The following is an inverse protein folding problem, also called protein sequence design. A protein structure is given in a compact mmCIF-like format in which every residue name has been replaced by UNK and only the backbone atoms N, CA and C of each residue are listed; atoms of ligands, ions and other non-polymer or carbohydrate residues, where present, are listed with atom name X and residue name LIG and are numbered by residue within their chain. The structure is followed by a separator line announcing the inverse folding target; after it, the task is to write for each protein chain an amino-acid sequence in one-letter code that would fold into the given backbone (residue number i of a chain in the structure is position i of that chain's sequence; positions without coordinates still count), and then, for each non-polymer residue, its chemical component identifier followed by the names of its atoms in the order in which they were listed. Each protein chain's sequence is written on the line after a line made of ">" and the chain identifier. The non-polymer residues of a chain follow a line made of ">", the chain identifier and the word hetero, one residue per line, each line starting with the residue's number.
data_IF_606979477292
#
_entry.id   IF_606979477292
#
_cell.length_a   1.000
_cell.length_b   1.000
_cell.length_c   1.000
_cell.angle_alpha   90.00
_cell.angle_beta   90.00
_cell.angle_gamma   90.00
#
_symmetry.space_group_name_H-M   'P 1'
#
loop_
_entity.id
_entity.type
_entity.pdbx_description
1 polymer ?
#
# COMPACT_ATOMS: atom_id res chain seq x y z
N UNK A 1 -4.06 12.22 -14.25
CA UNK A 1 -3.99 11.02 -15.47
C UNK A 1 -4.53 9.70 -15.19
N UNK A 2 -4.99 9.28 -14.09
CA UNK A 2 -6.39 8.53 -14.13
C UNK A 2 -7.59 8.79 -14.75
N UNK A 3 -8.14 9.77 -14.66
CA UNK A 3 -9.81 10.45 -14.93
C UNK A 3 -9.62 10.95 -16.50
N UNK A 4 -8.26 11.24 -16.33
CA UNK A 4 -8.48 11.86 -18.29
C UNK A 4 -8.55 10.44 -19.24
N UNK A 5 -7.50 9.37 -18.29
CA UNK A 5 -7.25 8.14 -19.36
C UNK A 5 -8.81 7.46 -18.98
N UNK A 6 -9.37 7.30 -18.11
CA UNK A 6 -10.96 7.21 -17.76
C UNK A 6 -11.96 7.93 -18.83
N UNK A 7 -11.94 9.07 -18.51
CA UNK A 7 -12.99 9.67 -19.72
C UNK A 7 -12.31 9.76 -20.89
N UNK A 8 -11.61 9.49 -21.18
CA UNK A 8 -10.52 8.87 -23.04
C UNK A 8 -11.04 7.62 -23.46
N UNK A 9 -11.45 6.68 -22.90
CA UNK A 9 -11.79 5.31 -23.03
C UNK A 9 -13.16 4.41 -22.07
N UNK A 10 -14.25 5.62 -21.71
CA UNK A 10 -15.38 5.70 -21.28
C UNK A 10 -16.23 4.54 -21.97
N UNK A 11 -16.33 4.12 -23.36
CA UNK A 11 -17.01 3.15 -23.99
C UNK A 11 -16.14 2.17 -24.02
N UNK A 12 -14.90 1.91 -23.46
CA UNK A 12 -14.37 0.73 -23.45
C UNK A 12 -13.48 0.20 -21.88
N UNK A 13 -14.44 -0.26 -21.44
CA UNK A 13 -13.42 0.21 -19.57
C UNK A 13 -13.32 -1.10 -19.72
N UNK A 14 -12.85 -1.71 -20.14
CA UNK A 14 -12.23 -2.87 -20.35
C UNK A 14 -10.74 -2.76 -20.53
N UNK A 15 -10.35 -1.83 -21.97
CA UNK A 15 -9.46 -1.44 -21.82
C UNK A 15 -8.44 -0.60 -20.81
N UNK A 16 -9.29 -0.52 -19.59
CA UNK A 16 -8.85 0.50 -18.40
C UNK A 16 -8.31 -0.87 -17.41
N UNK A 17 -8.53 -1.93 -17.68
CA UNK A 17 -8.27 -2.93 -16.51
C UNK A 17 -7.33 -3.35 -16.12
N UNK A 18 -5.72 -2.78 -17.06
CA UNK A 18 -4.87 -2.88 -15.83
C UNK A 18 -4.43 -1.45 -15.18
N UNK A 19 -5.26 -0.12 -15.57
CA UNK A 19 -5.10 1.14 -15.06
C UNK A 19 -5.72 0.79 -13.55
N UNK A 20 -7.24 0.31 -13.81
CA UNK A 20 -7.98 -0.19 -12.41
C UNK A 20 -7.24 -0.95 -11.59
N UNK A 21 -6.91 -1.73 -11.95
CA UNK A 21 -6.16 -2.48 -10.97
C UNK A 21 -4.88 -1.88 -10.32
N UNK A 22 -3.63 -0.95 -10.60
CA UNK A 22 -2.63 -0.36 -10.35
C UNK A 22 -3.25 0.85 -9.33
N UNK A 23 -4.60 1.28 -9.67
CA UNK A 23 -5.38 2.34 -8.62
C UNK A 23 -6.31 1.26 -7.54
N UNK A 24 -7.17 0.43 -7.79
CA UNK A 24 -7.30 -0.38 -6.86
C UNK A 24 -6.36 -0.67 -5.87
N UNK A 25 -4.76 -1.32 -6.44
CA UNK A 25 -3.72 -1.86 -5.40
C UNK A 25 -3.58 -0.69 -4.47
N UNK A 26 -3.51 0.11 -4.33
CA UNK A 26 -3.23 1.72 -4.21
C UNK A 26 -4.44 2.43 -3.31
N UNK A 27 -5.23 2.99 -3.50
CA UNK A 27 -6.79 2.72 -2.57
C UNK A 27 -6.67 1.62 -1.32
N UNK A 28 -6.54 0.57 -1.70
CA UNK A 28 -6.26 -0.74 -0.72
C UNK A 28 -5.16 -0.79 0.16
N UNK A 29 -4.24 -0.14 -0.33
CA UNK A 29 -2.94 0.08 0.47
C UNK A 29 -3.01 1.21 1.36
N UNK A 30 -4.23 2.00 1.38
CA UNK A 30 -3.90 2.83 2.28
C UNK A 30 -5.44 3.00 2.67
N UNK A 31 -6.15 1.92 2.45
CA UNK A 31 -7.60 2.04 3.08
C UNK A 31 -8.57 3.10 2.71
N UNK A 32 -8.51 2.82 1.33
CA UNK A 32 -9.76 3.97 1.11
C UNK A 32 -11.38 3.22 1.17
N UNK A 33 -12.24 4.16 1.66
CA UNK A 33 -13.86 3.15 1.93
C UNK A 33 -14.65 4.33 0.83
N UNK A 34 -15.52 3.44 0.51
CA UNK A 34 -16.86 4.00 -0.33
C UNK A 34 -17.15 5.23 0.08
N UNK A 35 -17.31 5.78 1.55
CA UNK A 35 -17.75 7.05 2.05
C UNK A 35 -16.70 8.10 1.34
N UNK A 36 -15.93 7.84 1.32
CA UNK A 36 -14.48 8.85 0.46
C UNK A 36 -14.57 9.55 -0.81
N UNK A 37 -15.33 8.26 -1.36
CA UNK A 37 -15.40 8.82 -2.79
C UNK A 37 -16.96 10.01 -3.37
N UNK A 38 -17.93 10.54 -2.70
CA UNK A 38 -18.40 11.33 -2.84
C UNK A 38 -17.66 12.85 -2.60
N UNK A 39 -16.84 12.65 -1.41
CA UNK A 39 -16.28 13.86 -1.06
C UNK A 39 -14.77 14.02 -2.28
N UNK A 40 -14.92 13.35 -3.13
CA UNK A 40 -13.60 13.35 -3.69
C UNK A 40 -14.17 14.12 -5.41
N UNK A 41 -15.42 13.36 -5.67
CA UNK A 41 -16.76 13.39 -6.59
C UNK A 41 -16.80 15.04 -6.31
N UNK A 42 -17.22 15.39 -5.77
CA UNK A 42 -17.76 16.96 -5.68
C UNK A 42 -16.27 17.63 -5.24
N UNK A 43 -14.81 17.74 -4.74
CA UNK A 43 -14.23 18.53 -4.82
C UNK A 43 -13.83 18.71 -6.47
N UNK A 44 -13.88 17.07 -7.13
CA UNK A 44 -13.51 17.01 -8.90
C UNK A 44 -14.41 18.10 -9.97
N UNK A 45 -15.61 17.86 -9.37
CA UNK A 45 -16.51 18.83 -9.97
C UNK A 45 -16.63 20.03 -10.05
N UNK A 46 -16.37 20.58 -8.69
CA UNK A 46 -16.06 21.93 -8.44
C UNK A 46 -14.26 22.47 -9.04
N UNK A 47 -13.49 22.06 -9.09
CA UNK A 47 -12.39 22.34 -9.69
C UNK A 47 -12.47 22.40 -11.24
N UNK A 48 -13.40 21.78 -11.71
CA UNK A 48 -13.71 21.73 -13.40
C UNK A 48 -14.50 22.97 -13.09
N UNK A 49 -15.60 23.04 -12.63
CA UNK A 49 -16.02 24.27 -12.93
C UNK A 49 -15.08 25.65 -12.92
N UNK A 50 -14.33 25.03 -11.65
CA UNK A 50 -13.27 26.93 -11.36
C UNK A 50 -12.32 26.79 -12.33
N UNK A 51 -11.68 25.37 -12.74
CA UNK A 51 -10.47 25.85 -14.27
C UNK A 51 -11.09 25.95 -15.38
N UNK A 52 -12.16 25.60 -15.83
CA UNK A 52 -13.00 25.94 -17.28
C UNK A 52 -13.71 26.82 -17.29
N UNK A 53 -14.14 27.64 -16.37
CA UNK A 53 -15.53 28.65 -16.96
C UNK A 53 -16.85 28.05 -16.76
N UNK A 54 -17.94 28.90 -16.66
CA UNK A 54 -19.43 28.67 -16.64
C UNK A 54 -19.47 28.54 -18.45
N UNK A 55 -18.93 29.45 -18.94
CA UNK A 55 -19.28 29.17 -20.63
C UNK A 55 -18.99 27.56 -21.52
N UNK A 56 -17.57 26.70 -20.60
CA UNK A 56 -17.07 25.34 -20.59
C UNK A 56 -17.76 24.76 -19.53
N UNK A 57 -17.73 24.67 -18.91
CA UNK A 57 -18.43 23.61 -17.70
C UNK A 57 -19.86 24.02 -17.63
N UNK A 58 -20.67 24.14 -17.87
CA UNK A 58 -22.11 24.08 -18.24
C UNK A 58 -22.85 23.14 -17.21
N UNK A 59 -23.83 23.44 -17.16
CA UNK A 59 -24.90 22.40 -15.88
C UNK A 59 -24.74 21.12 -16.20
N UNK A 60 -25.19 20.64 -17.75
CA UNK A 60 -25.22 19.98 -18.28
C UNK A 60 -23.70 19.45 -18.79
N UNK A 61 -22.61 19.81 -18.61
CA UNK A 61 -21.39 19.35 -18.73
C UNK A 61 -20.77 19.02 -17.16
N UNK A 62 -21.32 19.58 -16.24
CA UNK A 62 -21.09 18.80 -14.31
C UNK A 62 -21.73 17.90 -14.49
N UNK A 63 -23.49 17.90 -14.74
CA UNK A 63 -24.00 16.46 -14.47
C UNK A 63 -23.52 15.44 -15.22
N UNK A 64 -22.94 15.43 -16.66
CA UNK A 64 -22.21 14.60 -17.20
C UNK A 64 -20.70 14.01 -16.80
N UNK A 65 -19.76 14.73 -16.15
CA UNK A 65 -19.05 14.46 -15.56
C UNK A 65 -19.45 13.84 -14.25
N UNK A 66 -20.47 14.37 -13.48
CA UNK A 66 -20.83 13.90 -12.46
C UNK A 66 -21.38 11.83 -12.37
N UNK A 67 -21.83 12.07 -13.91
CA UNK A 67 -22.65 10.40 -14.18
C UNK A 67 -20.84 9.63 -14.66
N UNK A 68 -20.09 10.03 -14.88
CA UNK A 68 -19.01 9.90 -15.55
C UNK A 68 -18.11 9.08 -14.33
N UNK A 69 -18.19 10.21 -13.30
CA UNK A 69 -17.02 10.03 -12.16
C UNK A 69 -18.14 8.77 -11.25
N UNK A 70 -19.23 8.89 -10.77
CA UNK A 70 -20.44 7.85 -10.22
C UNK A 70 -20.18 6.46 -10.83
N UNK A 71 -20.50 6.06 -12.45
CA UNK A 71 -19.80 4.97 -12.55
C UNK A 71 -17.96 4.29 -12.34
N UNK A 72 -17.54 5.35 -12.41
CA UNK A 72 -16.12 5.03 -11.76
C UNK A 72 -15.60 4.56 -10.54
N UNK A 73 -16.25 5.38 -9.65
CA UNK A 73 -16.71 4.78 -8.26
C UNK A 73 -16.74 3.59 -8.05
N UNK A 74 -17.97 3.45 -8.55
CA UNK A 74 -19.27 2.18 -8.39
C UNK A 74 -17.74 1.10 -8.90
N UNK A 75 -17.33 0.89 -10.00
CA UNK A 75 -15.99 0.42 -10.52
C UNK A 75 -15.11 -0.20 -9.70
N UNK A 76 -14.19 0.83 -9.01
CA UNK A 76 -13.59 0.94 -8.18
C UNK A 76 -13.79 0.44 -6.50
N UNK A 77 -14.41 0.43 -6.39
CA UNK A 77 -15.78 0.27 -4.92
C UNK A 77 -15.67 -1.27 -5.26
N UNK A 78 -16.26 -1.19 -6.34
CA UNK A 78 -16.43 -3.17 -6.51
C UNK A 78 -15.10 -4.10 -6.11
N UNK A 79 -14.24 -3.31 -7.01
CA UNK A 79 -12.60 -4.37 -7.33
C UNK A 79 -12.08 -3.81 -5.91
N UNK A 80 -12.34 -2.47 -5.36
CA UNK A 80 -11.33 -2.87 -3.94
C UNK A 80 -11.98 -3.73 -2.82
N UNK A 81 -13.45 -3.60 -2.84
CA UNK A 81 -13.91 -5.11 -1.88
C UNK A 81 -13.54 -6.03 -2.53
N UNK A 82 -13.84 -6.65 -3.22
CA UNK A 82 -13.01 -8.05 -3.90
C UNK A 82 -11.73 -8.28 -3.19
N UNK A 83 -10.83 -7.59 -3.18
CA UNK A 83 -9.61 -7.07 -2.99
C UNK A 83 -9.45 -7.50 -1.00
N UNK A 84 -10.25 -6.30 -0.62
CA UNK A 84 -10.45 -6.71 0.60
C UNK A 84 -11.24 -7.94 1.22
N UNK A 85 -12.15 -8.22 0.66
CA UNK A 85 -12.66 -9.83 1.08
C UNK A 85 -11.60 -10.70 0.78
N UNK A 86 -10.99 -11.33 -0.59
CA UNK A 86 -9.83 -12.19 -0.49
C UNK A 86 -8.87 -11.78 0.24
N UNK A 87 -8.38 -10.56 1.00
CA UNK A 87 -7.41 -10.40 1.85
C UNK A 87 -7.66 -11.28 3.04
N UNK A 88 -9.41 -10.80 3.86
CA UNK A 88 -9.79 -11.41 4.89
C UNK A 88 -10.11 -12.88 4.75
N UNK A 89 -10.17 -13.12 4.09
CA UNK A 89 -10.82 -14.70 3.51
C UNK A 89 -9.47 -16.07 3.68
N UNK A 90 -8.23 -14.93 3.58
CA UNK A 90 -6.63 -15.61 3.37
C UNK A 90 -5.99 -16.17 4.94
N UNK A 91 -5.70 -17.00 5.04
CA UNK A 91 -5.52 -17.83 6.24
C UNK A 91 -4.41 -16.59 6.78
N UNK A 92 -4.61 -15.79 8.67
CA UNK A 92 -3.58 -15.17 8.76
C UNK A 92 -4.60 -13.93 8.42
N UNK A 93 -5.13 -13.48 7.36
CA UNK A 93 -5.72 -12.36 6.59
C UNK A 93 -6.88 -11.51 7.46
N UNK A 94 -7.04 -10.28 7.37
CA UNK A 94 -7.90 -9.66 7.78
C UNK A 94 -8.27 -8.27 7.11
N UNK A 95 -9.65 -7.26 7.92
CA UNK A 95 -9.74 -5.98 6.65
C UNK A 95 -9.96 -5.36 7.76
N UNK A 96 -9.30 -4.15 7.29
CA UNK A 96 -9.21 -2.79 7.93
C UNK A 96 -8.11 -3.07 8.73
N UNK A 97 -7.78 -2.34 9.83
CA UNK A 97 -6.60 -2.22 10.43
C UNK A 97 -6.90 -3.46 11.92
N UNK A 98 -5.60 -4.10 12.42
CA UNK A 98 -5.04 -5.02 13.02
C UNK A 98 -4.01 -4.84 13.90
N UNK A 99 -4.28 -4.90 15.12
CA UNK A 99 -3.28 -4.64 16.43
C UNK A 99 -1.95 -5.53 16.48
N UNK A 100 -1.12 -4.97 16.23
CA UNK A 100 0.72 -5.79 16.23
C UNK A 100 1.30 -4.84 17.54
N UNK A 101 1.93 -5.72 18.48
CA UNK A 101 2.84 -5.96 19.33
C UNK A 101 4.33 -6.01 18.29
N UNK A 102 5.29 -4.54 18.62
CA UNK A 102 6.62 -5.10 18.91
C UNK A 102 6.96 -5.29 18.94
N UNK A 103 7.28 -6.85 18.77
CA UNK A 103 7.82 -7.88 19.42
C UNK A 103 9.75 -8.12 19.81
N UNK A 104 10.17 -7.47 18.70
CA UNK A 104 11.59 -6.85 19.06
C UNK A 104 12.09 -5.53 18.17
N UNK A 105 12.95 -5.18 18.63
CA UNK A 105 13.22 -3.50 17.79
C UNK A 105 15.08 -3.73 17.50
N UNK A 106 15.73 -3.78 16.50
CA UNK A 106 16.86 -4.00 15.88
C UNK A 106 17.43 -3.07 15.35
N UNK A 107 18.45 -1.96 16.11
CA UNK A 107 19.35 -1.30 15.71
C UNK A 107 20.34 -2.03 14.10
N UNK A 108 19.95 -1.90 13.10
CA UNK A 108 20.71 -2.43 12.20
C UNK A 108 22.21 -1.26 11.47
N UNK A 109 21.64 0.10 11.89
CA UNK A 109 23.12 0.81 11.55
C UNK A 109 22.42 2.18 12.73
N UNK A 110 23.35 3.34 12.03
CA UNK A 110 23.27 4.11 12.92
C UNK A 110 21.79 5.28 12.42
N UNK A 111 21.45 4.75 11.35
CA UNK A 111 20.36 5.50 10.72
C UNK A 111 18.48 4.46 10.62
N UNK A 112 19.14 3.09 10.89
CA UNK A 112 18.27 1.94 10.85
C UNK A 112 18.00 1.17 10.87
N UNK A 113 16.50 0.93 11.62
CA UNK A 113 16.05 -0.04 12.71
C UNK A 113 15.05 -0.62 12.17
N UNK A 114 15.42 -1.63 12.54
CA UNK A 114 14.35 -3.38 12.13
C UNK A 114 13.18 -2.96 13.48
N UNK A 115 12.24 -3.44 12.63
CA UNK A 115 10.96 -3.79 14.10
C UNK A 115 10.43 -4.56 13.49
N UNK A 116 10.24 -6.27 14.23
CA UNK A 116 9.69 -7.22 14.17
C UNK A 116 8.09 -7.49 14.79
N UNK A 117 7.17 -7.49 14.29
CA UNK A 117 5.80 -7.45 14.49
C UNK A 117 5.23 -8.95 14.59
N UNK A 118 4.58 -8.92 15.26
CA UNK A 118 3.67 -10.27 15.73
C UNK A 118 2.28 -9.70 16.05
N UNK A 119 1.34 -10.33 15.72
CA UNK A 119 -0.32 -10.02 15.89
C UNK A 119 -0.25 -9.97 17.33
N UNK A 120 -1.15 -8.99 17.64
CA UNK A 120 -1.50 -9.06 19.74
C UNK A 120 -2.16 -10.10 19.91
N UNK A 121 -3.13 -10.60 18.88
CA UNK A 121 -4.24 -11.28 19.33
C UNK A 121 -3.35 -13.17 19.30
N UNK A 122 -2.43 -12.92 19.24
CA UNK A 122 -1.56 -14.51 19.08
C UNK A 122 -2.04 -15.27 17.60
N UNK A 123 -2.76 -14.67 16.69
CA UNK A 123 -3.32 -15.41 15.30
C UNK A 123 -1.90 -15.26 14.30
N UNK A 124 -1.94 -16.23 13.65
CA UNK A 124 -1.40 -16.19 12.55
C UNK A 124 -0.81 -15.32 11.84
N UNK A 125 -0.35 -14.63 11.16
CA UNK A 125 0.05 -13.70 9.87
C UNK A 125 -0.23 -13.83 8.81
N UNK A 126 -1.51 -12.77 7.90
CA UNK A 126 -0.95 -13.49 6.30
C UNK A 126 0.45 -13.60 5.74
N UNK A 127 0.31 -14.33 4.89
CA UNK A 127 1.22 -14.56 4.07
C UNK A 127 1.66 -13.55 2.98
N UNK A 128 2.40 -13.30 2.59
CA UNK A 128 2.83 -12.19 1.65
C UNK A 128 3.92 -12.54 0.23
N UNK A 129 4.00 -11.79 -0.51
CA UNK A 129 5.21 -11.91 -1.69
C UNK A 129 5.94 -10.81 -1.28
N UNK A 130 7.22 -11.82 -1.23
CA UNK A 130 8.67 -10.79 -1.37
C UNK A 130 8.27 -9.71 -2.10
N UNK A 131 8.66 -8.37 -1.83
CA UNK A 131 8.68 -7.09 -2.20
C UNK A 131 7.32 -6.25 -1.63
N UNK A 132 6.38 -7.05 -1.90
CA UNK A 132 4.90 -5.95 -1.11
C UNK A 132 5.28 -5.58 0.54
N UNK A 133 4.78 -4.73 0.89
CA UNK A 133 5.01 -3.46 1.35
C UNK A 133 3.52 -3.64 2.92
N UNK A 134 3.67 -2.88 4.08
CA UNK A 134 2.95 -2.97 4.85
C UNK A 134 2.36 -1.51 5.31
N UNK A 135 0.89 -1.32 5.44
CA UNK A 135 0.78 -0.20 5.59
C UNK A 135 0.68 -0.19 7.31
N UNK A 136 1.15 0.79 8.16
CA UNK A 136 1.03 1.57 9.38
C UNK A 136 0.20 2.43 9.73
N UNK A 137 -0.92 2.21 10.38
CA UNK A 137 -1.50 3.38 11.07
C UNK A 137 -1.18 3.44 13.03
N UNK A 138 -0.74 4.90 12.80
CA UNK A 138 -0.39 5.94 14.19
C UNK A 138 -1.02 6.45 14.55
N UNK A 139 -1.04 6.73 15.51
CA UNK A 139 -1.74 8.04 16.48
C UNK A 139 0.05 8.60 16.89
N UNK A 140 0.12 10.36 16.70
CA UNK A 140 1.11 11.04 17.00
C UNK A 140 0.29 12.31 17.09
N UNK A 141 0.75 12.83 18.38
CA UNK A 141 0.56 14.48 18.30
C UNK A 141 -1.75 14.59 18.48
N UNK A 142 -2.50 13.63 18.87
CA UNK A 142 -3.62 13.37 18.75
C UNK A 142 -4.12 13.28 17.10
N UNK A 143 -2.93 13.00 16.34
CA UNK A 143 -3.28 12.77 14.39
C UNK A 143 -3.05 11.35 14.30
N UNK A 144 -4.18 10.75 13.23
CA UNK A 144 -3.94 9.96 12.45
C UNK A 144 -2.75 10.10 11.74
N UNK A 145 -2.01 9.06 11.39
CA UNK A 145 -1.03 8.97 10.66
C UNK A 145 -0.35 7.70 10.05
N UNK A 146 -0.80 7.58 8.60
CA UNK A 146 -0.65 6.23 7.83
C UNK A 146 0.99 6.17 6.92
N UNK A 147 1.75 5.20 7.17
CA UNK A 147 2.80 5.37 6.29
C UNK A 147 2.74 3.59 5.63
N UNK A 148 3.68 3.97 4.59
CA UNK A 148 4.07 2.12 4.00
C UNK A 148 5.35 1.85 4.06
N UNK A 149 5.32 0.72 4.63
CA UNK A 149 7.11 0.30 4.55
C UNK A 149 7.29 -1.39 4.14
N UNK A 150 8.36 -1.71 3.29
CA UNK A 150 8.28 -2.39 2.38
C UNK A 150 8.56 -3.49 3.87
N UNK A 151 8.23 -5.01 3.28
CA UNK A 151 8.84 -6.31 4.44
C UNK A 151 9.84 -6.39 4.15
N UNK A 152 10.90 -6.33 5.21
CA UNK A 152 12.38 -6.80 4.70
C UNK A 152 12.79 -8.10 5.24
N UNK A 153 11.84 -8.85 5.50
CA UNK A 153 11.91 -10.42 5.69
C UNK A 153 11.25 -11.10 4.99
N UNK A 154 11.69 -12.51 4.64
CA UNK A 154 10.85 -13.49 4.14
C UNK A 154 9.27 -13.90 4.91
N UNK A 155 8.35 -14.34 4.40
CA UNK A 155 7.49 -14.55 4.97
C UNK A 155 7.80 -16.27 5.94
N UNK A 156 7.52 -15.87 7.03
CA UNK A 156 7.58 -16.83 8.24
C UNK A 156 6.21 -17.20 8.93
N UNK A 157 5.03 -16.96 8.88
CA UNK A 157 3.81 -17.48 9.14
C UNK A 157 3.80 -16.96 10.46
N UNK A 158 4.42 -16.36 11.26
CA UNK A 158 4.31 -15.67 12.17
C UNK A 158 4.88 -13.96 12.72
N UNK A 159 5.34 -13.41 11.98
CA UNK A 159 6.29 -12.14 11.99
C UNK A 159 6.43 -11.64 10.94
N UNK A 160 6.04 -9.99 10.85
CA UNK A 160 6.74 -9.03 9.81
C UNK A 160 7.95 -8.54 10.65
N UNK A 161 8.75 -8.13 9.34
CA UNK A 161 9.65 -7.20 9.75
C UNK A 161 9.63 -6.00 8.92
N UNK A 162 9.19 -4.36 9.69
CA UNK A 162 9.93 -3.67 8.40
C UNK A 162 11.25 -3.16 9.12
N UNK A 163 12.17 -2.22 8.08
CA UNK A 163 13.22 -1.64 8.39
C UNK A 163 13.24 -0.74 8.06
N UNK A 164 13.19 0.58 9.28
CA UNK A 164 13.04 1.67 8.97
C UNK A 164 14.12 2.67 9.22
N UNK A 165 14.15 3.45 8.19
CA UNK A 165 15.66 5.04 7.89
C UNK A 165 14.69 5.39 8.99
N UNK A 166 15.62 6.17 9.80
CA UNK A 166 15.36 8.16 10.31
C UNK A 166 15.24 8.55 9.58
N UNK A 167 14.65 8.98 8.93
CA UNK A 167 14.49 10.86 8.01
C UNK A 167 14.80 11.83 8.95
N UNK A 168 15.46 12.95 8.42
CA UNK A 168 15.74 14.09 9.30
C UNK A 168 14.18 14.95 9.13
N UNK A 169 13.88 15.54 10.00
CA UNK A 169 12.34 15.82 10.40
C UNK A 169 11.27 15.03 10.19
N UNK A 170 11.14 13.51 9.61
CA UNK A 170 10.47 12.83 9.82
C UNK A 170 9.83 12.85 10.69
N UNK A 171 8.72 12.68 10.69
CA UNK A 171 7.69 12.95 12.03
C UNK A 171 7.27 11.30 12.45
N UNK A 172 6.76 10.02 11.22
CA UNK A 172 6.77 8.71 11.34
C UNK A 172 8.15 7.98 11.89
N UNK A 173 9.22 8.13 10.78
CA UNK A 173 10.43 7.75 11.23
C UNK A 173 10.97 7.83 12.61
N UNK A 174 10.97 9.01 13.19
CA UNK A 174 11.66 9.36 14.31
C UNK A 174 10.48 8.85 15.55
N UNK A 175 9.28 9.25 15.19
CA UNK A 175 8.54 8.89 16.40
C UNK A 175 8.23 6.54 17.00
N UNK A 176 8.29 6.07 15.30
CA UNK A 176 9.14 4.42 15.57
C UNK A 176 10.68 4.18 16.37
N UNK A 177 11.84 5.23 15.96
CA UNK A 177 12.78 5.44 16.28
C UNK A 177 12.61 5.85 17.54
N UNK A 178 11.74 6.70 18.32
CA UNK A 178 12.46 7.32 19.52
C UNK A 178 11.01 6.99 20.78
N UNK A 179 9.95 6.56 19.93
CA UNK A 179 8.69 6.78 21.17
C UNK A 179 8.28 5.29 21.44
N UNK A 180 8.70 4.11 20.51
CA UNK A 180 8.26 2.96 20.20
C UNK A 180 9.26 2.14 20.73
N UNK A 181 9.29 1.41 21.71
CA UNK A 181 10.08 0.26 21.70
C UNK A 181 9.25 -1.15 21.71
N UNK A 182 10.23 -2.42 22.35
CA UNK A 182 9.33 -3.36 22.79
C UNK A 182 8.25 -3.65 23.08
N UNK A 183 7.07 -4.01 22.86
CA UNK A 183 5.39 -4.51 23.99
C UNK A 183 4.82 -3.21 23.59
N UNK A 184 5.17 -2.10 22.70
CA UNK A 184 4.45 -1.26 21.79
C UNK A 184 3.65 -1.40 20.80
N UNK A 185 2.47 -1.38 21.00
CA UNK A 185 1.59 -2.02 19.89
C UNK A 185 1.17 -0.57 18.47
N UNK A 186 0.76 -1.12 17.47
CA UNK A 186 1.04 -0.31 16.10
C UNK A 186 0.04 -1.16 15.43
N UNK A 187 -1.40 -0.52 14.91
CA UNK A 187 -2.32 -0.95 13.61
C UNK A 187 -1.58 -0.99 12.24
N UNK A 188 -2.11 -2.66 11.78
CA UNK A 188 -1.66 -2.51 10.47
C UNK A 188 -2.76 -3.39 9.75
N UNK A 189 -2.03 -2.59 7.95
CA UNK A 189 -3.12 -3.12 7.33
C UNK A 189 -2.57 -3.86 6.60
N UNK A 190 -3.48 -5.00 5.66
CA UNK A 190 -3.49 -6.23 4.81
C UNK A 190 -1.59 -5.77 4.34
N UNK A 191 -0.97 -7.13 3.56
CA UNK A 191 0.06 -6.78 2.59
C UNK A 191 -0.50 -6.36 1.51
N UNK A 192 0.21 -5.35 0.80
CA UNK A 192 0.13 -4.91 -0.20
C UNK A 192 1.11 -4.79 -0.94
N UNK A 193 0.82 -4.26 -2.47
CA UNK A 193 1.56 -3.97 -3.54
C UNK A 193 2.16 -4.70 -4.65
N UNK A 194 2.23 -3.93 -5.91
CA UNK A 194 2.59 -4.84 -6.98
C UNK A 194 3.65 -5.57 -7.30
N UNK A 195 4.81 -4.48 -7.00
CA UNK A 195 6.42 -4.68 -6.96
C UNK A 195 6.85 -5.98 -6.23
N UNK A 196 6.42 -7.32 -6.62
CA UNK A 196 6.41 -8.95 -6.30
C UNK A 196 7.75 -8.92 -6.88
N UNK A 197 8.52 -10.34 -6.70
CA UNK A 197 9.49 -11.56 -7.35
C UNK A 197 8.76 -12.25 -8.51
N UNK A 198 9.05 -11.50 -9.99
CA UNK A 198 8.39 -11.76 -11.01
C UNK A 198 8.83 -13.76 -10.59
N UNK A 199 7.81 -14.59 -11.46
CA UNK A 199 8.09 -15.88 -11.29
C UNK A 199 8.66 -16.55 -12.36
N UNK A 200 9.44 -17.43 -12.08
CA UNK A 200 10.09 -18.45 -13.35
C UNK A 200 11.51 -18.30 -13.39
N UNK A 201 12.39 -18.95 -13.92
CA UNK A 201 13.64 -19.63 -14.00
C UNK A 201 14.70 -18.87 -14.13
N UNK A 202 14.18 -17.62 -15.14
CA UNK A 202 15.45 -16.72 -15.73
C UNK A 202 16.47 -15.78 -14.46
N UNK A 203 17.71 -15.74 -14.85
CA UNK A 203 18.66 -14.95 -13.79
C UNK A 203 17.65 -13.93 -13.64
N UNK A 204 17.72 -13.56 -12.22
CA UNK A 204 16.84 -12.00 -11.82
C UNK A 204 18.61 -11.15 -11.72
N UNK A 205 17.81 -9.94 -11.74
CA UNK A 205 19.04 -8.55 -11.58
C UNK A 205 17.92 -8.32 -10.47
N UNK A 206 18.71 -7.79 -8.79
CA UNK A 206 18.20 -7.00 -8.38
C UNK A 206 19.02 -5.25 -8.30
N UNK A 207 18.47 -4.43 -8.20
CA UNK A 207 19.06 -3.27 -7.86
C UNK A 207 18.47 -2.27 -7.26
N UNK A 208 19.22 -2.06 -6.33
CA UNK A 208 18.83 -1.15 -4.98
C UNK A 208 19.86 0.39 -4.48
N UNK A 209 19.51 1.05 -3.80
CA UNK A 209 19.64 1.94 -2.65
C UNK A 209 19.38 2.65 -2.09
N UNK A 210 20.23 2.68 -0.92
CA UNK A 210 19.81 3.10 0.97
C UNK A 210 18.98 2.08 0.93
N UNK A 211 17.53 2.33 1.76
CA UNK A 211 16.85 1.75 2.29
C UNK A 211 15.87 1.11 0.92
N UNK A 212 15.70 1.51 -0.29
CA UNK A 212 15.29 0.45 -1.13
C UNK A 212 16.12 -0.99 -1.29
N UNK A 213 16.50 -1.22 -0.45
CA UNK A 213 17.27 -2.27 -0.12
C UNK A 213 16.29 -3.33 0.28
N UNK A 214 15.27 -2.67 1.36
CA UNK A 214 14.34 -3.78 1.92
C UNK A 214 13.68 -4.50 1.18
N UNK A 215 12.59 -4.28 0.46
CA UNK A 215 12.14 -4.97 -0.52
C UNK A 215 12.70 -6.29 -1.58
N UNK A 216 13.93 -5.71 -2.16
CA UNK A 216 14.69 -6.54 -2.63
C UNK A 216 15.51 -7.57 -1.50
N UNK A 217 15.88 -7.73 0.21
CA UNK A 217 16.43 -8.99 0.79
C UNK A 217 15.23 -10.12 0.65
N UNK A 218 13.87 -10.10 1.03
CA UNK A 218 12.95 -10.96 0.82
C UNK A 218 13.15 -11.65 -0.83
N UNK A 219 13.14 -11.02 -1.68
CA UNK A 219 13.41 -11.23 -2.89
C UNK A 219 14.19 -11.99 -3.46
N UNK A 220 15.60 -11.70 -2.92
CA UNK A 220 17.13 -12.11 -2.85
C UNK A 220 16.69 -13.68 -2.17
N UNK A 221 15.98 -13.83 -0.64
CA UNK A 221 15.74 -15.16 -0.66
C UNK A 221 15.04 -15.86 -1.18
N UNK A 222 13.56 -15.78 -1.52
CA UNK A 222 12.77 -16.92 -1.97
C UNK A 222 13.41 -17.35 -3.75
N UNK A 223 14.46 -15.92 -4.07
CA UNK A 223 15.39 -16.37 -5.67
C UNK A 223 16.54 -16.89 -5.16
N UNK A 224 16.98 -17.34 -4.11
CA UNK A 224 17.77 -18.73 -3.59
C UNK A 224 17.24 -20.02 -3.36
N UNK A 225 16.19 -19.57 -2.30
CA UNK A 225 15.26 -20.98 -2.33
C UNK A 225 14.80 -21.53 -3.62
N UNK A 226 14.80 -20.82 -4.65
CA UNK A 226 14.22 -21.22 -5.99
C UNK A 226 15.59 -22.21 -6.69
N UNK A 227 17.27 -21.56 -6.31
CA UNK A 227 17.94 -21.97 -6.75
C UNK A 227 18.17 -21.01 -8.12
N UNK A 228 17.25 -19.65 -8.29
CA UNK A 228 17.57 -19.14 -9.31
C UNK A 228 18.98 -18.37 -9.24
N UNK A 229 19.36 -17.77 -10.47
CA UNK A 229 20.89 -17.18 -10.39
C UNK A 229 20.22 -15.85 -10.40
N UNK A 230 20.87 -14.96 -9.35
CA UNK A 230 20.50 -13.68 -9.07
C UNK A 230 21.94 -12.90 -9.02
N UNK A 231 21.88 -11.84 -9.86
CA UNK A 231 22.96 -10.06 -9.56
C UNK A 231 22.47 -9.29 -8.90
N UNK A 232 22.92 -9.21 -7.43
CA UNK A 232 22.22 -8.48 -6.33
C UNK A 232 23.47 -7.09 -6.76
N UNK A 233 23.13 -6.18 -6.93
CA UNK A 233 23.62 -4.45 -6.96
C UNK A 233 22.85 -3.41 -6.07
N UNK A 234 24.00 -3.03 -4.75
CA UNK A 234 23.84 -2.45 -3.84
C UNK A 234 24.79 -1.15 -3.80
#
# INVERSE_FOLDING_TARGET
>A
NGILQYARHIDRLDALGPLVGQIVQKHVSLQVLPEQYPIVGSCLLRAIREVLGPDIATDAVIEAWAAAYQQLADLLIGAEEDVYAAAAATPGGWRGARRFEISRKVPESAEITSLYLKPADGGPVMAFQPGQYIGLKLEIDGQEVRRNYSLSAPPNGSTYRISVKREPGGRVSNHLHDALGAGATIDLFPPAGEFVLAPGERPLALISGGVGITPTLPMLQAAHEQRRPVTFVH
#
